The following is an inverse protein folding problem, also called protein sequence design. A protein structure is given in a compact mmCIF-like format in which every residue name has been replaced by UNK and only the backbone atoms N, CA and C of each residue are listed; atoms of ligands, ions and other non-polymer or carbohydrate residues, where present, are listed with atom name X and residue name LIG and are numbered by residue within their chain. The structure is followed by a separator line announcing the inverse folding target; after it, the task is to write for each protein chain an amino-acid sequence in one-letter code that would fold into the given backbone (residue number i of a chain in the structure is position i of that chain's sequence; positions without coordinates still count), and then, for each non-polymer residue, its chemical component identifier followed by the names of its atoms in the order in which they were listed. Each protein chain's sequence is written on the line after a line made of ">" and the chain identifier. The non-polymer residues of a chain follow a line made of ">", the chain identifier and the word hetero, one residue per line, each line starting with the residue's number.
data_IF_770071039649
#
_entry.id   IF_770071039649
#
_cell.length_a   1.000
_cell.length_b   1.000
_cell.length_c   1.000
_cell.angle_alpha   90.00
_cell.angle_beta   90.00
_cell.angle_gamma   90.00
#
_symmetry.space_group_name_H-M   'P 1'
#
loop_
_entity.id
_entity.type
_entity.pdbx_description
1 polymer ?
#
# COMPACT_ATOMS: atom_id res chain seq x y z
N UNK A 1 -5.03 16.76 -34.42
CA UNK A 1 -5.48 16.85 -32.88
C UNK A 1 -4.37 17.67 -32.31
N UNK A 2 -4.66 18.54 -31.97
CA UNK A 2 -4.04 20.14 -31.33
C UNK A 2 -2.91 19.97 -30.74
N UNK A 3 -1.61 20.95 -30.74
CA UNK A 3 -1.04 20.36 -29.73
C UNK A 3 -1.22 20.45 -27.90
N UNK A 4 -2.15 21.05 -28.13
CA UNK A 4 -2.48 21.72 -26.42
C UNK A 4 -3.69 20.61 -26.14
N UNK A 5 -3.72 19.52 -26.74
CA UNK A 5 -4.78 18.31 -26.24
C UNK A 5 -3.96 17.18 -26.40
N UNK A 6 -2.46 17.02 -27.02
CA UNK A 6 -1.55 16.26 -27.11
C UNK A 6 -0.80 16.13 -25.62
N UNK A 7 -0.66 17.28 -25.33
CA UNK A 7 0.18 18.09 -23.93
C UNK A 7 -0.91 17.27 -22.67
N UNK A 8 -2.11 17.84 -22.50
CA UNK A 8 -3.22 17.09 -21.88
C UNK A 8 -3.09 15.80 -21.36
N UNK A 9 -3.33 15.02 -22.49
CA UNK A 9 -3.28 13.84 -22.34
C UNK A 9 -2.11 12.84 -22.32
N UNK A 10 -1.15 13.40 -22.64
CA UNK A 10 0.25 12.92 -21.89
C UNK A 10 0.11 13.49 -20.31
N UNK A 11 0.27 14.44 -20.15
CA UNK A 11 0.26 14.86 -18.62
C UNK A 11 -0.80 13.43 -17.84
N UNK A 12 -2.32 13.79 -18.05
CA UNK A 12 -2.81 12.68 -17.39
C UNK A 12 -2.23 11.55 -17.30
N UNK A 13 -1.93 10.70 -18.68
CA UNK A 13 -1.01 9.45 -18.59
C UNK A 13 -0.17 9.54 -17.52
N UNK A 14 0.72 10.42 -17.36
CA UNK A 14 2.04 10.19 -16.59
C UNK A 14 1.50 10.05 -14.69
N UNK A 15 0.45 10.90 -14.70
CA UNK A 15 -0.30 11.17 -13.29
C UNK A 15 -1.52 9.93 -13.34
N UNK A 16 -1.16 9.40 -14.19
CA UNK A 16 -2.37 7.87 -13.80
C UNK A 16 -0.99 6.79 -13.89
N UNK A 17 0.26 7.26 -14.41
CA UNK A 17 1.19 6.12 -13.90
C UNK A 17 1.98 6.02 -12.98
N UNK A 18 2.25 7.44 -11.96
CA UNK A 18 2.44 7.66 -10.64
C UNK A 18 1.46 7.44 -9.74
N UNK A 19 -0.04 7.27 -10.23
CA UNK A 19 -1.01 6.95 -9.16
C UNK A 19 -1.02 5.55 -8.95
N UNK A 20 -0.21 4.65 -9.41
CA UNK A 20 -0.69 3.46 -10.00
C UNK A 20 0.67 2.58 -9.38
N UNK A 21 1.95 3.49 -9.20
CA UNK A 21 2.84 3.33 -8.82
C UNK A 21 2.87 3.32 -7.36
N UNK A 22 2.05 4.80 -6.69
CA UNK A 22 1.81 5.31 -5.09
C UNK A 22 0.99 4.12 -4.78
N UNK A 23 -0.38 3.71 -5.72
CA UNK A 23 -1.11 2.45 -4.94
C UNK A 23 -0.16 0.81 -4.32
N UNK A 24 0.45 0.60 -5.38
CA UNK A 24 1.63 -0.61 -5.45
C UNK A 24 2.65 -0.29 -3.98
N UNK A 25 2.83 0.71 -4.05
CA UNK A 25 4.04 1.22 -2.85
C UNK A 25 2.73 1.09 -1.30
N UNK A 26 2.00 1.76 -1.49
CA UNK A 26 0.62 1.63 -0.22
C UNK A 26 0.34 -0.03 0.27
N UNK A 27 0.02 -0.41 -1.10
CA UNK A 27 0.07 -2.07 -0.96
C UNK A 27 1.22 -2.76 -0.67
N UNK A 28 2.15 -2.30 -0.87
CA UNK A 28 3.71 -3.19 -0.21
C UNK A 28 3.71 -2.68 1.29
N UNK A 29 3.31 -1.48 1.53
CA UNK A 29 3.95 -1.06 2.95
C UNK A 29 3.12 -1.66 3.59
N UNK A 30 1.71 -1.76 3.16
CA UNK A 30 0.45 -1.99 4.31
C UNK A 30 0.81 -3.76 4.25
N UNK A 31 1.25 -4.50 3.65
CA UNK A 31 1.27 -5.97 3.47
C UNK A 31 3.10 -6.16 4.67
N UNK A 32 3.73 -5.03 4.41
CA UNK A 32 4.69 -5.12 5.19
C UNK A 32 4.69 -4.92 6.43
N UNK A 33 3.57 -4.00 7.33
CA UNK A 33 3.48 -3.36 8.70
C UNK A 33 2.72 -4.94 9.31
N UNK A 34 1.63 -5.21 8.28
CA UNK A 34 0.74 -6.05 8.74
C UNK A 34 1.16 -7.69 9.28
N UNK A 35 2.18 -8.12 8.22
CA UNK A 35 3.27 -9.28 8.59
C UNK A 35 4.63 -8.80 9.36
N UNK A 36 4.70 -7.85 10.10
CA UNK A 36 5.44 -7.49 11.12
C UNK A 36 4.60 -7.34 12.22
N UNK A 37 3.55 -6.76 12.45
CA UNK A 37 2.69 -6.79 13.32
C UNK A 37 2.36 -8.28 13.99
N UNK A 38 2.25 -8.85 12.83
CA UNK A 38 1.87 -10.62 13.53
C UNK A 38 3.26 -10.88 13.93
N UNK A 39 4.34 -11.00 13.16
CA UNK A 39 5.14 -11.45 13.73
C UNK A 39 6.21 -10.91 15.11
N UNK A 40 5.86 -9.64 15.09
CA UNK A 40 6.36 -9.59 16.66
C UNK A 40 5.19 -9.68 17.91
N UNK A 41 3.90 -9.96 17.56
CA UNK A 41 2.88 -10.69 18.66
C UNK A 41 3.42 -11.88 18.76
N UNK A 42 3.80 -12.76 17.37
CA UNK A 42 3.81 -13.85 18.11
C UNK A 42 5.19 -14.48 18.60
N UNK A 43 6.23 -13.25 18.34
CA UNK A 43 7.75 -13.09 18.95
C UNK A 43 7.46 -13.03 21.12
N UNK A 44 5.99 -12.14 20.91
CA UNK A 44 5.85 -11.79 22.22
C UNK A 44 5.27 -13.05 22.59
N UNK A 45 4.04 -13.54 22.37
CA UNK A 45 3.74 -14.68 23.17
C UNK A 45 4.56 -15.66 23.37
N UNK A 46 5.37 -16.05 22.24
CA UNK A 46 6.21 -17.18 22.80
C UNK A 46 7.63 -17.02 23.70
N UNK A 47 7.66 -15.69 23.47
CA UNK A 47 8.73 -15.25 24.56
C UNK A 47 8.20 -15.33 26.33
N UNK A 48 6.90 -14.63 26.43
CA UNK A 48 6.37 -15.09 27.45
C UNK A 48 6.04 -16.52 27.93
N UNK A 49 5.58 -17.31 27.03
CA UNK A 49 5.48 -18.91 27.43
C UNK A 49 7.02 -18.98 27.71
N UNK A 50 8.23 -19.00 26.93
CA UNK A 50 9.27 -19.54 27.52
C UNK A 50 9.91 -19.31 28.49
N UNK A 51 9.64 -17.86 29.03
CA UNK A 51 10.02 -17.04 30.34
C UNK A 51 8.91 -17.77 31.46
N UNK A 52 7.83 -17.88 31.29
CA UNK A 52 7.12 -18.94 32.48
C UNK A 52 7.49 -20.49 32.26
N UNK A 53 7.76 -20.74 31.53
CA UNK A 53 8.68 -22.21 31.59
C UNK A 53 9.62 -22.38 32.24
N UNK A 54 10.56 -21.50 31.95
CA UNK A 54 11.92 -21.29 32.73
C UNK A 54 12.14 -20.80 34.50
N UNK A 55 11.27 -20.44 34.33
CA UNK A 55 10.63 -19.45 36.11
C UNK A 55 9.94 -20.43 36.71
N UNK A 56 8.94 -21.22 36.19
CA UNK A 56 8.10 -21.94 36.60
C UNK A 56 8.84 -23.67 37.74
N UNK A 57 8.11 -24.15 38.63
CA UNK A 57 8.72 -24.86 39.46
C UNK A 57 9.06 -26.15 38.79
N UNK A 58 8.43 -26.80 37.21
CA UNK A 58 7.93 -27.59 36.98
C UNK A 58 8.98 -27.52 35.91
N UNK A 59 10.04 -26.55 35.65
CA UNK A 59 11.63 -26.17 34.24
C UNK A 59 12.92 -27.41 34.62
N UNK A 60 12.10 -28.74 34.57
CA UNK A 60 13.36 -29.72 35.00
C UNK A 60 13.85 -29.73 36.69
N UNK A 61 13.02 -31.07 37.18
CA UNK A 61 13.11 -31.50 38.48
C UNK A 61 14.87 -31.66 38.69
N UNK A 62 14.81 -30.84 39.96
CA UNK A 62 16.69 -31.16 40.28
C UNK A 62 16.55 -29.62 41.27
N UNK A 63 17.66 -30.00 42.34
CA UNK A 63 17.99 -29.10 43.24
C UNK A 63 18.74 -28.06 42.51
N UNK A 64 18.61 -26.95 41.57
CA UNK A 64 19.34 -26.26 41.20
C UNK A 64 19.88 -25.71 42.32
N UNK A 65 21.45 -25.18 42.76
CA UNK A 65 21.73 -24.26 43.74
C UNK A 65 22.18 -23.46 43.04
N UNK A 66 22.25 -22.21 43.95
CA UNK A 66 23.56 -21.01 43.12
C UNK A 66 23.52 -20.36 42.21
N UNK A 67 24.36 -20.66 41.18
CA UNK A 67 24.68 -20.22 39.85
C UNK A 67 24.06 -20.26 38.66
N UNK A 68 23.61 -21.84 38.67
CA UNK A 68 22.50 -21.84 37.93
C UNK A 68 21.08 -21.51 38.00
N UNK A 69 20.48 -21.52 39.15
CA UNK A 69 19.29 -20.62 39.46
C UNK A 69 19.48 -19.11 38.81
N UNK A 70 21.02 -18.31 39.26
CA UNK A 70 20.88 -17.01 39.20
C UNK A 70 21.01 -17.09 37.50
N UNK A 71 21.24 -18.15 36.67
CA UNK A 71 21.71 -17.55 35.26
C UNK A 71 20.24 -18.02 34.81
N UNK A 72 19.62 -18.56 35.24
CA UNK A 72 18.03 -19.17 34.99
C UNK A 72 17.16 -17.92 34.73
N UNK A 73 17.34 -16.89 35.98
CA UNK A 73 16.52 -16.08 36.01
C UNK A 73 16.99 -15.06 35.42
N UNK A 74 18.16 -14.98 35.52
CA UNK A 74 18.59 -13.88 34.01
C UNK A 74 18.09 -14.05 32.45
N UNK A 75 18.10 -15.26 32.32
CA UNK A 75 17.37 -15.85 30.78
C UNK A 75 16.06 -15.25 30.88
N UNK A 76 14.97 -15.56 32.10
CA UNK A 76 13.56 -15.61 32.31
C UNK A 76 13.61 -14.09 32.35
N UNK A 77 14.63 -13.07 32.80
CA UNK A 77 14.02 -11.52 32.48
C UNK A 77 14.23 -11.24 31.24
N UNK A 78 15.57 -11.82 30.65
CA UNK A 78 15.82 -11.53 29.15
C UNK A 78 14.81 -11.89 28.51
N UNK A 79 13.62 -12.64 28.71
CA UNK A 79 12.85 -13.13 27.63
C UNK A 79 11.53 -12.39 28.16
N UNK A 80 11.08 -12.25 29.17
CA UNK A 80 10.31 -10.74 29.56
C UNK A 80 10.69 -9.43 29.04
N UNK A 81 11.98 -9.13 29.33
CA UNK A 81 12.37 -7.99 28.23
C UNK A 81 12.11 -8.20 27.20
N UNK A 82 12.26 -9.01 26.25
CA UNK A 82 11.76 -9.31 24.63
C UNK A 82 10.95 -9.38 23.91
N UNK A 83 9.86 -10.05 25.42
CA UNK A 83 8.53 -10.00 25.34
C UNK A 83 7.71 -8.59 25.11
N UNK A 84 8.32 -7.71 26.10
CA UNK A 84 7.81 -6.50 25.79
C UNK A 84 8.27 -4.90 24.69
N UNK A 85 9.77 -5.86 24.00
CA UNK A 85 10.50 -5.18 22.95
C UNK A 85 9.37 -5.18 21.87
N UNK A 86 9.04 -6.66 21.54
CA UNK A 86 8.53 -7.04 20.64
C UNK A 86 6.71 -7.00 20.57
N UNK A 87 6.43 -6.41 21.54
CA UNK A 87 4.94 -5.88 22.05
C UNK A 87 4.90 -4.33 21.39
N UNK A 88 5.79 -3.35 21.89
CA UNK A 88 6.02 -2.28 21.40
C UNK A 88 6.18 -1.86 20.28
N UNK A 89 6.97 -3.18 19.35
CA UNK A 89 6.90 -3.00 18.36
C UNK A 89 5.74 -3.27 17.02
N UNK A 90 5.11 -4.57 17.87
CA UNK A 90 3.79 -5.24 17.41
C UNK A 90 3.02 -3.89 17.12
N UNK A 91 2.86 -2.59 17.87
CA UNK A 91 1.52 -1.84 18.14
C UNK A 91 2.18 -0.48 17.25
N UNK A 92 3.84 -0.20 17.25
CA UNK A 92 3.94 0.69 16.26
C UNK A 92 3.68 0.01 14.73
N UNK A 93 3.98 -1.42 14.59
CA UNK A 93 3.52 -1.94 13.22
C UNK A 93 2.35 -1.57 13.03
N UNK A 94 1.48 -1.86 13.78
CA UNK A 94 -0.43 -1.58 13.66
C UNK A 94 -0.24 -0.16 13.53
N UNK A 95 0.12 0.85 14.35
CA UNK A 95 -0.25 2.20 13.50
C UNK A 95 0.55 2.78 12.42
N UNK A 96 1.39 1.80 12.16
CA UNK A 96 2.17 1.74 10.68
C UNK A 96 0.99 1.74 9.66
N UNK A 97 0.59 0.16 9.75
CA UNK A 97 -0.67 -0.51 9.25
C UNK A 97 -2.36 0.32 8.98
N UNK A 98 -2.72 1.24 9.77
CA UNK A 98 -3.46 1.85 9.73
C UNK A 98 -2.90 3.33 9.19
N UNK A 99 -1.50 4.20 9.08
CA UNK A 99 -0.86 4.93 7.94
C UNK A 99 -1.15 4.34 6.69
N UNK A 100 -0.22 3.14 6.18
CA UNK A 100 -0.24 2.85 4.81
C UNK A 100 -1.99 2.39 4.74
N UNK A 101 -2.84 2.23 5.34
CA UNK A 101 -4.02 1.77 5.00
C UNK A 101 -4.96 2.99 4.47
N UNK A 102 -4.75 4.59 5.36
CA UNK A 102 -5.35 6.04 4.59
C UNK A 102 -4.40 6.36 3.37
N UNK A 103 -3.23 5.81 3.41
CA UNK A 103 -2.64 6.19 2.32
C UNK A 103 -2.96 5.49 1.10
N UNK A 104 -3.39 4.34 1.03
CA UNK A 104 -3.95 3.48 -0.04
C UNK A 104 -4.81 3.72 0.06
N UNK A 105 -5.86 4.32 0.63
CA UNK A 105 -7.57 4.66 0.16
C UNK A 105 -7.08 6.02 -0.56
N UNK A 106 -6.27 7.22 0.12
CA UNK A 106 -6.46 8.41 -0.73
C UNK A 106 -5.48 7.77 -2.01
N UNK A 107 -4.45 6.89 -2.48
CA UNK A 107 -4.11 6.63 -3.24
C UNK A 107 -5.31 6.50 -4.27
N UNK A 108 -5.91 5.39 -4.03
CA UNK A 108 -7.03 4.86 -5.00
C UNK A 108 -8.52 5.83 -5.36
N UNK A 109 -8.84 6.81 -4.25
CA UNK A 109 -9.71 7.67 -4.71
C UNK A 109 -8.80 8.90 -5.59
N UNK A 110 -7.88 8.88 -5.63
CA UNK A 110 -6.91 9.91 -6.98
C UNK A 110 -7.00 9.04 -8.49
N UNK A 111 -6.52 7.80 -7.92
CA UNK A 111 -6.58 6.81 -9.16
C UNK A 111 -8.19 7.02 -10.07
N UNK A 112 -9.03 7.11 -8.90
CA UNK A 112 -10.27 6.77 -9.96
C UNK A 112 -10.52 8.19 -10.17
N UNK A 113 -10.36 9.14 -9.78
CA UNK A 113 -9.92 10.49 -10.13
C UNK A 113 -9.82 10.65 -11.63
N UNK A 114 -8.58 10.28 -11.61
CA UNK A 114 -7.91 10.27 -12.96
C UNK A 114 -7.78 9.50 -13.98
N UNK A 115 -8.56 8.37 -13.60
CA UNK A 115 -8.67 7.31 -14.69
C UNK A 115 -9.92 8.54 -15.15
N UNK A 116 -11.21 8.52 -14.62
CA UNK A 116 -12.50 9.63 -14.87
C UNK A 116 -12.12 10.54 -15.44
N UNK A 117 -10.97 11.13 -15.10
CA UNK A 117 -10.27 12.75 -16.11
C UNK A 117 -9.86 11.91 -17.44
N UNK A 118 -9.34 10.69 -17.50
CA UNK A 118 -8.69 10.50 -18.67
C UNK A 118 -9.51 9.86 -19.70
N UNK A 119 -10.94 8.98 -19.19
CA UNK A 119 -12.00 8.93 -19.95
C UNK A 119 -12.47 10.27 -20.50
N UNK A 120 -13.00 10.93 -19.80
CA UNK A 120 -13.23 12.14 -20.46
C UNK A 120 -12.49 13.12 -21.53
N UNK A 121 -11.16 13.19 -21.21
CA UNK A 121 -9.99 13.51 -22.10
C UNK A 121 -10.29 12.34 -23.55
N UNK A 122 -10.32 11.80 -23.40
CA UNK A 122 -11.02 10.54 -24.65
C UNK A 122 -11.96 10.87 -25.45
N UNK A 123 -13.32 10.53 -24.67
CA UNK A 123 -14.42 11.19 -25.31
C UNK A 123 -14.40 12.84 -26.17
N UNK A 124 -13.55 13.80 -25.09
CA UNK A 124 -13.02 14.92 -26.14
C UNK A 124 -12.53 15.43 -27.61
N UNK A 125 -11.30 14.25 -27.22
CA UNK A 125 -10.92 13.57 -28.45
C UNK A 125 -11.57 13.03 -29.78
N UNK A 126 -12.14 12.17 -28.64
CA UNK A 126 -13.33 11.63 -30.20
C UNK A 126 -13.95 12.59 -31.14
N UNK A 127 -15.00 13.43 -30.02
CA UNK A 127 -15.82 14.36 -30.80
C UNK A 127 -14.94 15.32 -31.44
N UNK A 128 -14.23 15.68 -31.23
CA UNK A 128 -13.08 16.95 -31.71
C UNK A 128 -13.31 16.20 -33.30
N UNK A 129 -12.54 14.95 -33.26
CA UNK A 129 -12.27 14.29 -34.28
C UNK A 129 -13.65 14.15 -35.21
N UNK A 130 -14.46 13.48 -34.69
CA UNK A 130 -16.15 13.44 -35.61
C UNK A 130 -16.48 14.89 -36.48
N UNK A 131 -16.53 15.71 -35.72
CA UNK A 131 -16.79 17.45 -35.86
C UNK A 131 -15.67 18.01 -36.73
N UNK A 132 -14.81 17.30 -36.98
CA UNK A 132 -13.52 17.58 -38.14
C UNK A 132 -13.64 16.91 -39.52
N UNK A 133 -14.04 15.29 -38.92
CA UNK A 133 -14.49 14.66 -40.37
C UNK A 133 -15.97 15.06 -40.72
N UNK A 134 -17.05 15.57 -40.28
CA UNK A 134 -18.32 16.25 -40.76
C UNK A 134 -17.81 17.47 -41.47
N UNK A 135 -16.88 18.47 -40.73
CA UNK A 135 -16.52 19.43 -41.09
C UNK A 135 -15.72 19.60 -42.53
N UNK A 136 -15.25 18.81 -42.72
CA UNK A 136 -14.69 18.09 -44.25
C UNK A 136 -15.01 17.40 -45.19
N UNK A 137 -16.49 16.87 -44.42
CA UNK A 137 -17.23 16.34 -45.42
C UNK A 137 -18.08 17.64 -46.52
N UNK A 138 -18.68 18.58 -45.21
CA UNK A 138 -19.46 19.56 -45.70
C UNK A 138 -18.95 20.26 -47.04
N UNK A 139 -18.08 20.40 -47.42
CA UNK A 139 -17.20 21.54 -48.68
C UNK A 139 -17.61 20.34 -50.06
N UNK A 140 -17.29 19.36 -49.53
CA UNK A 140 -17.31 18.08 -50.83
C UNK A 140 -18.84 18.11 -51.14
N UNK A 141 -19.17 17.92 -50.28
CA UNK A 141 -20.90 17.95 -50.49
C UNK A 141 -21.60 18.91 -51.48
N UNK A 142 -21.33 19.93 -50.70
CA UNK A 142 -21.63 21.48 -51.40
C UNK A 142 -20.71 21.62 -53.15
N UNK A 143 -19.90 21.27 -53.39
CA UNK A 143 -18.87 20.86 -54.59
C UNK A 143 -19.95 19.86 -55.85
N UNK A 144 -20.45 18.61 -54.79
CA UNK A 144 -21.50 17.72 -55.55
C UNK A 144 -22.06 18.48 -56.07
N UNK A 145 -23.17 18.92 -55.42
CA UNK A 145 -24.66 19.56 -55.70
C UNK A 145 -24.39 20.63 -56.69
N UNK A 146 -23.05 21.22 -56.76
CA UNK A 146 -23.10 22.92 -58.15
C UNK A 146 -22.77 22.00 -59.10
N UNK A 147 -22.56 20.82 -59.55
CA UNK A 147 -21.61 20.06 -60.40
C UNK A 147 -22.63 19.19 -61.48
N UNK A 148 -23.95 18.96 -60.82
CA UNK A 148 -25.49 18.38 -61.56
C UNK A 148 -25.81 19.44 -62.14
#
# INVERSE_FOLDING_TARGET
>A
MTPRTKRRRALVARQLALGRIARREALGGLAGALAEEKRSRALAVRSRDMAAEYAGPGGHGGAQVGAALAGRLRFAGALVRLAGEAEARGEEAAREAGCQARALAAAERRLEMLEARAASARRAEEMARERREDAAAGPLARKLQRSS
#
